data_IF_147649555266
#
_entry.id   IF_147649555266
#
_cell.length_a   1.000
_cell.length_b   1.000
_cell.length_c   1.000
_cell.angle_alpha   90.00
_cell.angle_beta   90.00
_cell.angle_gamma   90.00
#
_symmetry.space_group_name_H-M   'P 1'
#
loop_
_entity.id
_entity.type
_entity.pdbx_description
1 polymer ?
#
# COMPACT_ATOMS: atom_id res chain seq x y z
N UNK A 1 -0.04 15.60 -2.38
CA UNK A 1 -0.34 14.10 -2.82
C UNK A 1 1.04 13.10 -2.13
N UNK A 2 1.17 12.38 -1.16
CA UNK A 2 2.07 11.70 -1.14
C UNK A 2 2.77 10.77 -2.64
N UNK A 3 3.71 10.68 -2.31
CA UNK A 3 4.66 10.56 -3.77
C UNK A 3 4.07 8.88 -4.01
N UNK A 4 4.06 8.28 -5.20
CA UNK A 4 3.97 6.90 -5.09
C UNK A 4 4.86 6.52 -4.78
N UNK A 5 4.89 5.04 -4.50
CA UNK A 5 5.15 3.98 -4.10
C UNK A 5 6.50 3.43 -5.19
N UNK A 6 7.81 3.05 -5.00
CA UNK A 6 8.69 2.35 -6.52
C UNK A 6 8.05 1.38 -6.81
N UNK A 7 8.14 1.34 -8.05
CA UNK A 7 7.51 0.29 -9.29
C UNK A 7 7.61 -1.22 -8.53
N UNK A 8 8.99 -1.44 -8.15
CA UNK A 8 9.48 -2.60 -7.30
C UNK A 8 8.23 -3.21 -5.97
N UNK A 9 7.53 -1.91 -5.72
CA UNK A 9 6.52 -2.48 -4.34
C UNK A 9 5.05 -2.50 -5.57
N UNK A 10 5.11 -3.91 -5.00
CA UNK A 10 3.74 -4.24 -5.72
C UNK A 10 2.44 -4.58 -5.55
N UNK A 11 1.09 -3.93 -6.20
CA UNK A 11 -0.26 -3.97 -5.19
C UNK A 11 -0.75 -5.22 -5.55
N UNK A 12 -1.46 -5.49 -4.72
CA UNK A 12 -2.76 -6.64 -4.60
C UNK A 12 -3.96 -6.31 -4.19
N UNK A 13 -4.99 -6.54 -4.59
CA UNK A 13 -6.11 -6.30 -4.71
C UNK A 13 -7.13 -7.94 -4.70
N UNK A 14 -7.84 -7.93 -3.23
CA UNK A 14 -8.86 -9.03 -3.27
C UNK A 14 -10.21 -8.34 -2.65
N UNK A 15 -11.35 -8.91 -2.33
CA UNK A 15 -12.36 -8.24 -1.88
C UNK A 15 -12.60 -8.41 0.00
N UNK A 16 -11.08 -8.64 0.17
CA UNK A 16 -11.12 -8.72 1.77
C UNK A 16 -9.83 -7.90 1.84
N UNK A 17 -8.66 -7.94 1.31
CA UNK A 17 -7.43 -8.00 1.61
C UNK A 17 -6.77 -6.64 0.56
N UNK A 18 -6.11 -5.53 0.81
CA UNK A 18 -4.89 -4.98 -0.50
C UNK A 18 -3.80 -5.66 0.56
N UNK A 19 -2.57 -6.13 -0.33
CA UNK A 19 -1.76 -6.50 -0.34
C UNK A 19 -0.49 -5.93 -0.94
N UNK A 20 0.87 -5.32 -0.23
CA UNK A 20 1.83 -4.95 -0.85
C UNK A 20 2.99 -6.27 -0.67
N UNK A 21 3.55 -6.00 -2.03
CA UNK A 21 5.04 -7.21 -1.90
C UNK A 21 6.47 -5.93 -2.18
N UNK A 22 6.90 -6.10 -1.57
CA UNK A 22 8.61 -5.04 -1.58
C UNK A 22 9.31 -5.92 -2.30
N UNK A 23 9.38 -5.91 -3.46
CA UNK A 23 10.50 -6.75 -4.03
C UNK A 23 11.79 -5.41 -4.97
N UNK A 24 11.71 -4.27 -3.85
CA UNK A 24 12.74 -3.58 -4.08
C UNK A 24 14.29 -3.99 -2.93
N UNK A 25 15.36 -3.65 -3.05
CA UNK A 25 16.19 -4.13 -2.72
C UNK A 25 16.70 -3.32 -1.27
N UNK A 26 15.64 -2.15 -0.74
CA UNK A 26 15.57 -1.23 0.20
C UNK A 26 13.98 -1.17 1.04
N UNK A 27 13.94 -1.62 1.97
CA UNK A 27 13.22 -1.23 3.04
C UNK A 27 12.49 0.27 2.61
N UNK A 28 11.01 -0.05 2.35
CA UNK A 28 9.91 1.26 2.08
C UNK A 28 8.76 0.84 3.12
N UNK A 29 8.45 2.05 3.55
CA UNK A 29 7.25 2.16 4.35
C UNK A 29 6.35 3.28 3.41
N UNK A 30 5.02 2.38 3.36
CA UNK A 30 3.77 2.38 2.28
C UNK A 30 2.72 2.48 3.15
N UNK A 31 1.47 3.47 2.26
CA UNK A 31 0.07 3.22 2.85
C UNK A 31 -0.70 3.59 1.70
N UNK A 32 -2.32 2.98 1.79
CA UNK A 32 -2.72 2.57 0.61
C UNK A 32 -3.36 3.90 0.32
N UNK A 33 -3.79 4.14 -1.00
CA UNK A 33 -4.54 5.32 -0.77
C UNK A 33 -5.75 4.98 -1.68
N UNK A 34 -6.49 5.38 -1.29
CA UNK A 34 -8.39 4.65 -1.56
C UNK A 34 -9.33 6.00 -3.02
N UNK A 35 -9.94 4.87 -3.85
CA UNK A 35 -10.62 5.91 -4.50
C UNK A 35 -11.50 7.05 -4.30
N UNK A 36 -12.20 6.79 -2.97
CA UNK A 36 -12.68 7.77 -2.44
C UNK A 36 -11.82 8.98 -1.45
N UNK A 37 -10.11 9.02 -1.45
CA UNK A 37 -9.37 10.18 -1.15
C UNK A 37 -8.97 9.45 0.69
N UNK A 38 -9.35 8.40 0.61
CA UNK A 38 -8.86 8.31 2.33
C UNK A 38 -7.72 7.75 2.14
N UNK A 39 -6.51 7.32 3.30
CA UNK A 39 -6.07 6.74 2.85
C UNK A 39 -5.09 5.81 4.25
N UNK A 40 -4.93 4.52 4.25
CA UNK A 40 -4.49 3.57 5.23
C UNK A 40 -3.27 4.49 6.36
N UNK A 41 -3.51 3.41 7.19
CA UNK A 41 -2.40 3.88 7.83
C UNK A 41 -0.90 3.33 7.30
N UNK A 42 0.31 3.92 8.00
CA UNK A 42 1.72 3.03 7.11
C UNK A 42 2.14 1.70 7.54
N UNK A 43 2.42 1.07 6.58
CA UNK A 43 3.17 -0.52 7.19
C UNK A 43 4.63 -0.32 6.38
N UNK A 44 5.42 -1.06 7.53
CA UNK A 44 7.10 -0.86 6.51
C UNK A 44 7.64 -2.49 6.40
N UNK A 45 7.66 -2.52 5.23
CA UNK A 45 8.19 -3.67 4.23
C UNK A 45 9.83 -3.87 4.42
N UNK A 46 10.25 -4.47 4.94
CA UNK A 46 11.33 -4.92 4.46
C UNK A 46 12.28 -5.55 2.43
N UNK A 47 12.87 -5.68 2.24
CA UNK A 47 13.00 -6.42 1.46
C UNK A 47 12.95 -7.73 1.13
N UNK A 48 11.89 -8.20 0.31
CA UNK A 48 11.08 -9.24 0.31
C UNK A 48 9.75 -9.69 0.84
N UNK A 49 9.51 -9.02 2.31
CA UNK A 49 8.64 -8.87 3.03
C UNK A 49 6.98 -8.40 2.14
N UNK A 50 6.13 -9.24 2.06
CA UNK A 50 4.44 -9.53 1.98
C UNK A 50 3.94 -9.06 3.16
N UNK A 51 2.96 -8.14 2.61
CA UNK A 51 1.76 -8.03 4.04
C UNK A 51 1.06 -7.45 3.94
N UNK A 52 -0.56 -7.39 4.34
CA UNK A 52 -1.65 -6.64 4.31
C UNK A 52 -1.77 -5.21 4.48
N UNK A 53 -1.71 -4.58 3.84
CA UNK A 53 -1.46 -3.12 4.45
C UNK A 53 -3.10 -2.20 3.96
N UNK A 54 -4.09 -3.02 3.77
CA UNK A 54 -5.27 -2.56 4.08
C UNK A 54 -6.58 -3.43 3.51
N UNK A 55 -7.77 -2.96 3.53
CA UNK A 55 -8.87 -3.57 3.16
C UNK A 55 -8.62 -3.35 1.44
N UNK A 56 -10.12 -4.53 1.09
CA UNK A 56 -9.90 -5.24 -0.26
C UNK A 56 -11.27 -3.85 -0.62
N UNK A 57 -11.86 -4.12 -1.89
CA UNK A 57 -12.74 -3.61 -2.34
C UNK A 57 -14.42 -3.48 -1.82
N UNK A 58 -14.43 -3.99 -0.88
CA UNK A 58 -15.53 -4.68 -0.09
C UNK A 58 -15.35 -3.91 1.18
N UNK A 59 -14.57 -3.46 1.49
CA UNK A 59 -14.59 -2.65 2.31
C UNK A 59 -14.38 -1.17 3.03
N UNK A 60 -14.43 -0.22 3.23
CA UNK A 60 -15.33 0.64 3.88
C UNK A 60 -15.11 2.12 2.59
N UNK A 61 -13.61 1.62 2.31
CA UNK A 61 -13.06 3.04 1.33
C UNK A 61 -13.44 2.69 -0.09
N UNK A 62 -14.04 1.17 -0.23
CA UNK A 62 -13.87 0.66 -1.87
C UNK A 62 -13.07 0.36 -2.54
N UNK A 63 -12.57 0.64 -3.60
CA UNK A 63 -11.06 0.18 -4.23
C UNK A 63 -10.01 0.89 -3.89
N UNK A 64 -8.52 0.32 -3.65
CA UNK A 64 -7.44 0.80 -3.58
C UNK A 64 -7.20 1.62 -5.28
N UNK A 65 -6.60 2.92 -5.06
CA UNK A 65 -6.52 3.20 -6.42
C UNK A 65 -4.74 3.38 -6.38
N UNK A 66 -3.89 3.46 -5.71
CA UNK A 66 -2.36 2.95 -5.28
C UNK A 66 -1.66 2.79 -3.96
N UNK A 67 -0.31 2.30 -3.76
CA UNK A 67 0.37 2.68 -2.75
C UNK A 67 1.33 3.58 -3.12
N UNK A 68 1.37 4.33 -1.70
CA UNK A 68 1.87 6.26 -1.38
C UNK A 68 2.88 5.94 -0.45
N UNK A 69 4.41 6.46 -0.72
CA UNK A 69 5.38 6.32 0.09
C UNK A 69 4.93 7.01 1.51
N UNK A 70 5.02 6.51 2.81
CA UNK A 70 4.95 7.09 3.77
C UNK A 70 6.00 8.28 4.09
N UNK A 71 5.15 9.87 4.67
CA UNK A 71 6.01 10.64 4.92
C UNK A 71 7.12 10.10 5.73
N UNK A 72 8.61 10.31 5.72
CA UNK A 72 10.18 10.13 6.63
C UNK A 72 9.92 11.21 7.58
N UNK A 73 9.11 11.04 8.94
CA UNK A 73 9.37 11.55 10.30
C UNK A 73 10.37 11.31 10.42
#
# INVERSE_FOLDING_TARGET
ASEPAPACVVMYESWRYTTAANNCADTVSVSVAYQDGATGPCATLPPGAVTTVGEGYLGEHGHPDHLALCPSS
#
